data_IF_907712937355
#
_entry.id   IF_907712937355
#
_cell.length_a   1.000
_cell.length_b   1.000
_cell.length_c   1.000
_cell.angle_alpha   90.00
_cell.angle_beta   90.00
_cell.angle_gamma   90.00
#
_symmetry.space_group_name_H-M   'P 1'
#
loop_
_entity.id
_entity.type
_entity.pdbx_description
1 polymer ?
#
# COMPACT_ATOMS: atom_id res chain seq x y z
N UNK A 1 -21.84 47.34 9.41
CA UNK A 1 -21.02 46.19 9.64
C UNK A 1 -21.41 44.97 9.33
N UNK A 2 -21.59 43.88 7.99
CA UNK A 2 -21.77 42.89 8.29
C UNK A 2 -21.30 42.09 6.93
N UNK A 3 -20.18 42.26 6.71
CA UNK A 3 -19.27 40.81 5.50
C UNK A 3 -18.59 40.04 5.75
N UNK A 4 -18.01 39.22 7.01
CA UNK A 4 -16.88 39.28 7.43
C UNK A 4 -16.97 37.53 8.00
N UNK A 5 -18.30 36.73 7.66
CA UNK A 5 -18.36 35.48 7.77
C UNK A 5 -18.72 34.39 7.04
N UNK A 6 -18.09 34.90 5.96
CA UNK A 6 -17.98 33.94 4.58
C UNK A 6 -16.61 33.04 4.10
N UNK A 7 -15.65 33.08 5.15
CA UNK A 7 -14.36 32.82 4.81
C UNK A 7 -14.20 31.77 5.60
N UNK A 8 -14.77 31.18 6.75
CA UNK A 8 -14.41 29.63 7.42
C UNK A 8 -15.00 28.39 6.61
N UNK A 9 -16.05 28.59 5.62
CA UNK A 9 -16.25 27.28 4.85
C UNK A 9 -15.64 26.71 3.84
N UNK A 10 -14.24 26.94 3.59
CA UNK A 10 -13.41 26.28 2.07
C UNK A 10 -12.64 25.16 2.66
N UNK A 11 -12.23 25.51 4.06
CA UNK A 11 -11.33 24.75 4.13
C UNK A 11 -11.14 22.92 5.05
N UNK A 12 -12.68 22.37 4.63
CA UNK A 12 -12.77 21.04 5.18
C UNK A 12 -12.95 20.17 3.70
N UNK A 13 -12.84 20.35 1.95
CA UNK A 13 -12.75 19.90 1.15
C UNK A 13 -11.75 18.87 1.35
N UNK A 14 -10.65 18.85 1.90
CA UNK A 14 -9.38 17.76 1.57
C UNK A 14 -9.27 16.96 2.02
N UNK A 15 -10.52 16.17 2.88
CA UNK A 15 -9.60 14.73 3.80
C UNK A 15 -10.40 13.75 2.56
N UNK A 16 -9.48 13.32 1.93
CA UNK A 16 -9.84 11.79 1.09
C UNK A 16 -9.69 11.29 2.23
N UNK A 17 -9.72 9.99 2.78
CA UNK A 17 -9.80 9.04 3.55
C UNK A 17 -8.59 8.36 3.26
N UNK A 18 -7.08 8.44 3.97
CA UNK A 18 -5.80 7.97 4.05
C UNK A 18 -6.26 6.84 4.16
N UNK A 19 -5.54 5.44 3.37
CA UNK A 19 -5.38 4.15 2.98
C UNK A 19 -4.12 4.04 2.86
N UNK A 20 -3.47 3.93 4.01
CA UNK A 20 -1.97 3.35 3.85
C UNK A 20 -1.93 1.67 3.84
N UNK A 21 -1.22 1.56 2.91
CA UNK A 21 -1.01 -0.26 3.22
C UNK A 21 0.25 -0.45 3.28
N UNK A 22 0.65 -1.57 4.20
CA UNK A 22 2.18 -2.23 3.90
C UNK A 22 2.19 -3.01 4.47
N UNK A 23 3.07 -4.29 3.50
CA UNK A 23 3.22 -5.49 3.48
C UNK A 23 5.10 -5.49 3.91
N UNK A 24 5.23 -6.31 4.79
CA UNK A 24 6.67 -6.56 4.71
C UNK A 24 7.13 -8.20 4.25
N UNK A 25 8.23 -8.18 3.39
CA UNK A 25 8.07 -9.48 2.24
C UNK A 25 10.05 -9.58 2.72
N UNK A 26 10.34 -10.80 2.87
CA UNK A 26 11.72 -11.34 2.55
C UNK A 26 11.88 -11.53 1.14
N UNK A 27 13.09 -10.80 1.18
CA UNK A 27 14.06 -11.25 -0.49
C UNK A 27 14.22 -12.51 -1.17
N UNK A 28 14.02 -13.46 -0.28
CA UNK A 28 14.30 -14.92 -0.75
C UNK A 28 12.95 -15.30 -1.74
N UNK A 29 11.81 -14.77 -0.75
CA UNK A 29 10.52 -15.15 -1.37
C UNK A 29 10.46 -14.76 -2.83
N UNK A 30 10.50 -13.56 -2.62
CA UNK A 30 10.40 -12.70 -3.95
C UNK A 30 10.94 -13.71 -4.98
N UNK A 31 12.43 -13.96 -5.06
CA UNK A 31 12.50 -14.93 -5.88
C UNK A 31 12.72 -16.62 -5.92
N UNK A 32 10.99 -16.48 -5.47
CA UNK A 32 10.83 -18.23 -5.22
C UNK A 32 9.81 -18.44 -6.41
N UNK A 33 10.19 -19.42 -7.13
CA UNK A 33 8.74 -19.39 -7.95
C UNK A 33 7.32 -20.33 -7.40
N UNK A 34 7.85 -20.67 -5.79
CA UNK A 34 6.56 -21.32 -5.32
C UNK A 34 5.76 -19.96 -4.06
N UNK A 35 5.02 -19.24 -5.10
CA UNK A 35 4.37 -18.28 -3.93
C UNK A 35 4.28 -18.31 -2.91
N UNK A 36 4.37 -17.43 -1.67
CA UNK A 36 4.07 -17.30 0.06
C UNK A 36 3.26 -16.31 -0.41
N UNK A 37 1.87 -16.74 0.86
CA UNK A 37 1.25 -15.77 1.49
C UNK A 37 1.86 -15.25 2.41
N UNK A 38 2.20 -13.75 2.66
CA UNK A 38 1.93 -13.08 3.95
C UNK A 38 1.00 -12.54 4.47
N UNK A 39 1.01 -11.50 5.27
CA UNK A 39 0.07 -10.22 5.83
C UNK A 39 0.60 -9.67 5.56
N UNK A 40 -0.29 -8.59 4.95
CA UNK A 40 0.00 -7.00 4.86
C UNK A 40 -1.15 -6.47 5.41
N UNK A 41 -0.86 -5.18 6.14
CA UNK A 41 -1.08 -4.22 7.53
C UNK A 41 -2.41 -3.32 6.31
N UNK A 42 -3.62 -3.17 6.47
CA UNK A 42 -4.17 -1.72 5.74
C UNK A 42 -4.67 -1.23 7.14
N UNK A 43 -4.45 0.22 6.89
CA UNK A 43 -5.36 1.57 8.21
C UNK A 43 -5.21 2.34 7.48
N UNK A 44 -7.03 2.49 7.70
CA UNK A 44 -7.93 3.50 7.21
C UNK A 44 -8.26 4.33 7.80
N UNK A 45 -8.30 5.39 7.60
CA UNK A 45 -7.94 6.45 8.70
C UNK A 45 -9.54 6.68 8.72
N UNK A 46 -9.95 7.04 9.80
CA UNK A 46 -11.65 7.62 10.71
C UNK A 46 -12.05 8.61 11.21
N UNK A 47 -12.71 9.28 11.35
CA UNK A 47 -12.92 10.46 12.59
C UNK A 47 -12.72 9.93 13.89
N UNK A 48 -13.54 8.90 14.59
CA UNK A 48 -13.04 8.13 15.47
C UNK A 48 -13.17 6.83 15.50
N UNK A 49 -12.42 5.89 16.73
CA UNK A 49 -12.27 4.81 16.80
C UNK A 49 -13.99 4.51 17.85
N UNK A 50 -14.15 5.52 18.63
CA UNK A 50 -15.70 5.43 19.48
C UNK A 50 -16.65 6.22 19.10
N UNK A 51 -17.75 5.99 18.98
CA UNK A 51 -19.17 7.15 19.24
C UNK A 51 -19.22 7.85 20.22
N UNK A 52 -19.52 8.92 19.86
CA UNK A 52 -19.42 10.44 20.13
C UNK A 52 -20.36 10.59 21.54
N UNK A 53 -21.52 10.06 21.22
CA UNK A 53 -22.44 9.85 22.81
C UNK A 53 -22.21 9.14 23.60
N UNK A 54 -21.18 7.71 23.07
CA UNK A 54 -21.20 6.87 24.36
C UNK A 54 -20.01 6.66 23.93
N UNK A 55 -18.61 6.60 24.34
CA UNK A 55 -17.32 6.44 23.88
C UNK A 55 -16.86 4.91 24.44
N UNK A 56 -17.69 4.27 25.16
CA UNK A 56 -17.94 2.62 25.22
C UNK A 56 -18.34 1.99 23.77
N UNK A 57 -18.58 2.52 23.18
CA UNK A 57 -19.76 1.93 21.87
C UNK A 57 -18.08 2.80 20.62
N UNK A 58 -18.37 1.61 19.65
CA UNK A 58 -18.08 1.48 18.27
C UNK A 58 -18.65 2.33 18.00
N UNK A 59 -17.46 3.58 16.81
CA UNK A 59 -18.45 4.45 15.75
C UNK A 59 -18.75 3.99 14.78
N UNK A 60 -19.56 4.68 14.28
CA UNK A 60 -20.32 4.23 13.00
C UNK A 60 -19.87 3.91 11.81
N UNK A 61 -18.92 4.31 11.48
CA UNK A 61 -17.58 4.35 10.61
C UNK A 61 -16.94 3.74 10.51
N UNK A 62 -16.35 2.97 11.86
CA UNK A 62 -15.65 2.02 12.19
C UNK A 62 -16.66 0.76 12.12
N UNK A 63 -17.57 0.45 12.40
CA UNK A 63 -18.50 -0.58 12.12
C UNK A 63 -18.86 -1.09 10.90
N UNK A 64 -19.14 0.45 10.11
CA UNK A 64 -18.97 -0.13 8.04
C UNK A 64 -17.80 -0.35 7.88
N UNK A 65 -16.72 0.09 8.12
CA UNK A 65 -15.33 -0.20 7.32
C UNK A 65 -15.54 -2.25 8.33
N UNK A 66 -16.28 -2.26 9.22
CA UNK A 66 -15.60 -3.48 9.72
C UNK A 66 -16.54 -4.46 8.23
N UNK A 67 -17.57 -4.52 8.32
CA UNK A 67 -18.51 -4.47 7.46
C UNK A 67 -18.12 -5.23 5.69
N UNK A 68 -17.17 -3.28 5.42
CA UNK A 68 -16.97 -3.12 3.96
C UNK A 68 -15.94 -3.78 3.03
N UNK A 69 -14.56 -3.54 4.31
CA UNK A 69 -13.38 -3.67 4.14
C UNK A 69 -12.99 -5.40 3.07
N UNK A 70 -13.78 -6.19 4.14
CA UNK A 70 -13.54 -7.90 3.51
C UNK A 70 -14.32 -8.20 2.42
N UNK A 71 -15.52 -7.29 2.14
CA UNK A 71 -16.38 -6.82 0.50
C UNK A 71 -15.10 -6.76 -0.40
N UNK A 72 -14.57 -6.11 0.04
CA UNK A 72 -13.17 -5.27 -1.46
C UNK A 72 -12.13 -6.23 -0.73
N UNK A 73 -11.08 -6.45 0.02
CA UNK A 73 -9.83 -7.46 0.20
C UNK A 73 -10.59 -8.76 0.84
N UNK A 74 -10.34 -9.54 0.09
CA UNK A 74 -10.89 -10.93 0.67
C UNK A 74 -9.92 -11.95 1.79
N UNK A 75 -10.72 -12.36 2.61
CA UNK A 75 -10.20 -12.38 3.80
C UNK A 75 -9.30 -11.58 5.00
N UNK A 76 -9.65 -10.22 4.24
CA UNK A 76 -9.22 -9.21 5.46
C UNK A 76 -9.78 -9.43 6.43
N UNK A 77 -8.78 -9.33 7.58
CA UNK A 77 -9.82 -9.43 8.88
C UNK A 77 -9.59 -8.03 10.17
N UNK A 78 -10.43 -7.35 10.68
CA UNK A 78 -10.01 -6.15 11.49
C UNK A 78 -8.84 -6.95 12.64
N UNK A 79 -8.24 -5.89 13.15
CA UNK A 79 -7.50 -6.27 14.12
C UNK A 79 -7.87 -5.08 15.24
N UNK A 80 -7.32 -3.84 15.19
CA UNK A 80 -7.86 -2.57 16.09
C UNK A 80 -8.48 -1.74 15.27
N UNK A 81 -8.90 -0.57 16.48
CA UNK A 81 -8.62 0.90 15.86
C UNK A 81 -8.22 1.78 17.02
N UNK A 82 -7.11 2.17 16.88
CA UNK A 82 -6.33 3.36 17.32
C UNK A 82 -5.82 4.24 16.86
N UNK A 83 -5.32 5.20 17.91
CA UNK A 83 -4.91 6.42 17.90
C UNK A 83 -3.49 6.98 17.67
N UNK A 84 -3.38 7.78 16.57
CA UNK A 84 -1.72 8.08 15.80
C UNK A 84 -1.98 9.51 16.21
N UNK A 85 -1.27 10.18 16.74
CA UNK A 85 -1.26 12.42 16.92
C UNK A 85 -2.97 12.18 16.96
N UNK A 86 -3.35 13.16 16.34
CA UNK A 86 -4.73 13.55 16.09
C UNK A 86 -5.87 12.62 15.50
N UNK A 87 -5.38 11.92 14.20
CA UNK A 87 -5.94 10.77 13.74
C UNK A 87 -6.22 9.63 14.67
N UNK A 88 -7.36 8.60 13.76
CA UNK A 88 -7.53 7.28 14.18
C UNK A 88 -7.42 6.80 13.11
N UNK A 89 -7.28 5.35 13.08
CA UNK A 89 -7.08 4.71 12.33
C UNK A 89 -7.97 3.29 12.46
N UNK A 90 -8.77 2.92 11.48
CA UNK A 90 -8.88 1.16 12.00
C UNK A 90 -8.06 0.44 11.23
N UNK A 91 -7.61 -0.54 11.97
CA UNK A 91 -6.67 -1.54 11.26
C UNK A 91 -6.91 -2.82 10.79
N UNK A 92 -6.45 -3.76 9.80
CA UNK A 92 -6.93 -4.81 8.99
C UNK A 92 -5.72 -5.34 8.48
N UNK A 93 -5.45 -6.86 8.76
CA UNK A 93 -4.66 -7.61 8.07
C UNK A 93 -5.10 -8.08 6.36
N UNK A 94 -4.31 -7.93 5.40
CA UNK A 94 -4.93 -8.70 3.92
C UNK A 94 -3.75 -9.80 4.32
N UNK A 95 -4.26 -11.25 3.10
CA UNK A 95 -3.04 -11.78 2.63
C UNK A 95 -2.93 -10.94 1.38
N UNK A 96 -1.29 -11.20 1.53
CA UNK A 96 -0.49 -10.57 -0.12
C UNK A 96 0.48 -11.85 -0.04
N UNK A 97 -0.04 -12.19 -1.60
CA UNK A 97 0.67 -13.21 -2.42
C UNK A 97 2.23 -12.70 -2.74
N UNK A 98 3.29 -12.95 -2.15
CA UNK A 98 4.49 -12.74 -2.57
C UNK A 98 4.83 -13.93 -3.58
N UNK A 99 5.75 -13.55 -4.80
CA UNK A 99 6.47 -14.59 -5.27
C UNK A 99 7.11 -13.68 -7.14
N UNK A 100 8.07 -14.80 -7.25
CA UNK A 100 8.39 -15.01 -9.01
C UNK A 100 7.22 -15.06 -9.79
N UNK A 101 7.06 -13.90 -10.69
CA UNK A 101 6.23 -14.62 -11.80
C UNK A 101 6.72 -14.58 -12.88
N UNK A 102 7.05 -15.96 -13.03
CA UNK A 102 7.62 -16.21 -15.00
C UNK A 102 6.23 -16.17 -15.97
N UNK A 103 6.60 -15.76 -17.20
CA UNK A 103 5.42 -16.13 -18.17
C UNK A 103 4.37 -17.56 -17.91
N UNK A 104 3.32 -17.70 -17.45
CA UNK A 104 2.49 -18.40 -16.81
C UNK A 104 2.35 -18.72 -16.07
N UNK A 105 2.81 -18.19 -14.50
CA UNK A 105 2.47 -18.18 -13.53
C UNK A 105 1.36 -18.11 -12.61
N UNK A 106 0.43 -19.08 -12.50
CA UNK A 106 -0.76 -18.72 -11.65
C UNK A 106 -0.70 -17.83 -10.58
N UNK A 107 -1.38 -16.51 -10.66
CA UNK A 107 -1.59 -15.54 -9.73
C UNK A 107 -2.00 -16.74 -8.44
N UNK A 108 -2.16 -16.65 -7.35
CA UNK A 108 -2.54 -16.46 -6.15
C UNK A 108 -3.82 -16.56 -6.06
N UNK A 109 -4.16 -16.90 -4.64
CA UNK A 109 -6.10 -16.29 -4.81
C UNK A 109 -5.47 -15.33 -3.76
N UNK A 110 -5.42 -13.89 -4.32
CA UNK A 110 -5.11 -12.91 -3.41
C UNK A 110 -5.28 -11.50 -4.09
N UNK A 111 -5.69 -10.56 -3.33
CA UNK A 111 -5.97 -9.76 -4.44
C UNK A 111 -5.15 -8.32 -3.81
N UNK A 112 -3.60 -8.44 -3.31
CA UNK A 112 -2.77 -7.78 -3.71
C UNK A 112 -1.43 -8.85 -3.86
N UNK A 113 -0.48 -7.86 -4.60
CA UNK A 113 0.43 -9.08 -5.33
C UNK A 113 1.92 -7.93 -5.11
N UNK A 114 3.14 -8.65 -4.28
CA UNK A 114 4.32 -8.14 -4.66
C UNK A 114 5.26 -9.07 -5.25
N UNK A 115 5.51 -8.93 -6.63
CA UNK A 115 6.09 -9.63 -7.21
C UNK A 115 7.36 -9.55 -7.82
N UNK A 116 8.07 -10.56 -8.23
CA UNK A 116 9.80 -10.10 -8.81
C UNK A 116 8.77 -10.76 -10.78
N UNK A 117 9.76 -10.01 -11.19
CA UNK A 117 9.94 -10.57 -13.03
C UNK A 117 11.30 -11.15 -13.05
N UNK A 118 11.46 -11.19 -14.79
CA UNK A 118 12.93 -11.39 -15.01
C UNK A 118 13.96 -10.48 -14.79
N UNK A 119 12.87 -9.07 -14.69
CA UNK A 119 13.64 -7.54 -14.58
C UNK A 119 13.41 -6.36 -13.71
N UNK A 120 12.37 -7.08 -13.39
CA UNK A 120 11.73 -6.80 -11.51
C UNK A 120 11.89 -6.93 -10.87
N UNK A 121 13.39 -6.52 -9.61
CA UNK A 121 12.85 -7.28 -8.63
C UNK A 121 12.10 -7.27 -7.40
N UNK A 122 11.42 -6.15 -7.41
CA UNK A 122 10.06 -5.95 -6.38
C UNK A 122 9.14 -4.91 -7.06
N UNK A 123 8.13 -5.53 -7.18
CA UNK A 123 7.04 -4.07 -7.84
C UNK A 123 5.51 -5.09 -7.00
N UNK A 124 5.19 -4.17 -7.46
CA UNK A 124 3.14 -4.22 -6.14
C UNK A 124 2.05 -4.48 -7.73
N UNK A 125 1.24 -4.99 -7.58
CA UNK A 125 -0.24 -4.94 -8.10
C UNK A 125 -1.09 -5.18 -7.06
N UNK A 126 -2.17 -4.51 -8.04
CA UNK A 126 -3.46 -5.00 -6.85
C UNK A 126 -4.38 -5.59 -8.20
N UNK A 127 -5.38 -6.86 -7.76
CA UNK A 127 -6.31 -7.95 -8.56
C UNK A 127 -7.18 -6.46 -9.30
N UNK A 128 -7.68 -6.46 -10.57
CA UNK A 128 -8.80 -5.87 -11.04
C UNK A 128 -9.87 -5.54 -10.58
N UNK A 129 -10.44 -6.98 -10.11
CA UNK A 129 -11.13 -7.01 -9.52
C UNK A 129 -11.64 -6.27 -7.92
N UNK A 130 -10.64 -6.43 -7.33
CA UNK A 130 -10.16 -5.38 -5.72
C UNK A 130 -10.56 -4.21 -6.60
N UNK A 131 -9.72 -3.57 -7.51
CA UNK A 131 -9.51 -2.23 -8.06
C UNK A 131 -10.77 -1.75 -7.81
N UNK A 132 -12.02 -2.53 -9.06
CA UNK A 132 -13.22 -2.31 -9.27
C UNK A 132 -14.02 -2.11 -8.06
N UNK A 133 -14.17 -3.02 -6.55
CA UNK A 133 -14.67 -2.92 -5.25
C UNK A 133 -13.69 -1.57 -4.68
N UNK A 134 -13.29 -1.60 -4.91
CA UNK A 134 -12.57 -0.42 -4.18
C UNK A 134 -12.96 1.18 -5.14
N UNK A 135 -13.33 1.05 -6.67
CA UNK A 135 -13.63 2.28 -7.10
C UNK A 135 -15.35 2.27 -6.60
N UNK A 136 -16.00 1.24 -6.50
CA UNK A 136 -17.57 1.46 -6.29
C UNK A 136 -17.48 1.85 -4.82
N UNK A 137 -16.96 1.07 -4.08
CA UNK A 137 -17.23 1.67 -2.54
C UNK A 137 -16.55 3.30 -2.42
N UNK A 138 -15.60 3.48 -2.92
CA UNK A 138 -15.62 5.05 -3.65
C UNK A 138 -16.62 6.08 -3.82
N UNK A 139 -17.22 5.58 -4.99
CA UNK A 139 -18.12 6.19 -5.46
C UNK A 139 -19.44 5.71 -4.55
N UNK A 140 -19.73 4.85 -4.14
CA UNK A 140 -21.07 4.15 -2.43
C UNK A 140 -20.55 5.87 -1.67
N UNK A 141 -19.64 5.50 -1.00
CA UNK A 141 -19.40 6.82 0.24
C UNK A 141 -19.18 8.13 -0.58
N UNK A 142 -18.74 8.70 -1.94
CA UNK A 142 -18.90 9.83 -2.07
C UNK A 142 -17.47 10.33 -1.48
N UNK A 143 -16.72 9.46 -1.15
CA UNK A 143 -15.33 9.82 -0.65
C UNK A 143 -14.28 9.16 -1.65
N UNK A 144 -13.12 9.97 -1.23
CA UNK A 144 -11.88 9.67 -2.24
C UNK A 144 -10.95 9.06 -1.24
N UNK A 145 -10.62 7.98 -1.84
CA UNK A 145 -9.50 7.17 -1.03
C UNK A 145 -7.93 7.04 -1.51
N UNK A 146 -6.85 8.08 -0.49
CA UNK A 146 -5.68 8.21 -1.16
C UNK A 146 -4.83 7.01 -0.49
N UNK A 147 -5.07 6.07 -1.77
CA UNK A 147 -4.02 4.55 -1.28
C UNK A 147 -2.50 4.89 -1.60
N UNK A 148 -1.97 5.13 -0.51
CA UNK A 148 -0.13 4.67 0.05
C UNK A 148 0.10 3.14 0.27
N UNK A 149 0.85 2.66 -0.99
CA UNK A 149 1.82 1.41 -0.79
C UNK A 149 2.61 1.67 -0.05
N UNK A 150 3.33 1.04 0.77
CA UNK A 150 4.64 0.68 1.13
C UNK A 150 5.03 -0.92 1.26
N UNK A 151 6.15 -0.62 0.86
CA UNK A 151 6.78 -2.57 1.30
C UNK A 151 7.79 -1.88 1.58
N UNK A 152 8.10 -2.97 2.66
CA UNK A 152 8.92 -3.46 3.38
C UNK A 152 9.75 -5.08 2.99
N UNK A 153 10.93 -4.33 2.77
CA UNK A 153 12.01 -5.44 2.27
C UNK A 153 12.88 -5.94 3.19
N UNK A 154 12.71 -7.29 3.93
CA UNK A 154 13.92 -7.95 4.59
C UNK A 154 14.35 -8.78 3.92
N UNK A 155 16.12 -8.39 4.26
CA UNK A 155 17.34 -9.45 3.51
C UNK A 155 16.77 -10.11 3.97
N UNK A 156 17.13 -11.82 3.04
CA UNK A 156 16.58 -12.78 3.31
C UNK A 156 18.38 -13.62 2.94
N UNK A 157 18.71 -14.75 3.05
CA UNK A 157 19.84 -15.39 2.73
C UNK A 157 20.54 -15.40 1.26
N UNK A 158 19.99 -15.42 0.44
CA UNK A 158 20.00 -15.37 -1.20
C UNK A 158 20.96 -14.06 -1.54
N UNK A 159 21.37 -14.00 -2.28
CA UNK A 159 22.47 -12.88 -2.30
C UNK A 159 21.14 -12.02 -3.50
N UNK A 160 21.24 -10.32 -2.60
CA UNK A 160 20.59 -9.94 -3.29
C UNK A 160 21.49 -9.32 -4.84
N UNK A 161 20.79 -9.00 -5.95
CA UNK A 161 22.20 -8.52 -7.23
C UNK A 161 21.86 -6.97 -7.12
N UNK A 162 22.80 -5.81 -7.61
CA UNK A 162 22.68 -4.89 -7.73
C UNK A 162 21.19 -4.48 -8.07
N UNK A 163 20.68 -3.45 -7.54
CA UNK A 163 18.99 -3.03 -8.11
C UNK A 163 19.23 -1.72 -8.04
N UNK A 164 18.24 -0.96 -9.36
CA UNK A 164 18.03 0.45 -9.03
C UNK A 164 16.54 0.76 -8.64
N UNK A 165 16.42 1.21 -7.72
CA UNK A 165 15.04 1.81 -6.93
C UNK A 165 14.63 2.94 -8.12
N UNK A 166 13.33 2.80 -8.48
CA UNK A 166 12.64 3.39 -9.16
C UNK A 166 11.16 4.24 -8.58
N UNK A 167 11.62 5.44 -8.66
CA UNK A 167 9.87 6.49 -7.91
C UNK A 167 9.77 6.01 -6.81
N UNK A 168 10.19 6.29 -5.46
CA UNK A 168 9.90 5.46 -4.38
C UNK A 168 10.37 6.71 -3.07
N UNK A 169 9.45 7.10 -2.12
CA UNK A 169 10.40 7.43 -0.87
C UNK A 169 11.14 6.23 -0.37
N UNK A 170 11.97 5.89 0.19
CA UNK A 170 13.12 5.53 0.74
C UNK A 170 13.31 5.73 2.37
N UNK A 171 12.81 4.87 3.06
CA UNK A 171 12.69 4.76 4.65
C UNK A 171 14.04 3.28 5.01
N UNK A 172 15.17 4.21 5.62
CA UNK A 172 16.51 2.78 6.25
C UNK A 172 17.37 3.58 7.78
N UNK A 173 18.31 3.28 7.40
CA UNK A 173 19.37 3.69 8.42
C UNK A 173 19.70 4.97 8.59
N UNK A 174 19.92 5.78 7.23
CA UNK A 174 20.03 7.27 7.00
C UNK A 174 19.27 7.78 6.47
N UNK A 175 18.10 7.23 5.55
CA UNK A 175 16.88 8.15 4.56
C UNK A 175 15.93 7.56 5.78
N UNK A 176 15.28 9.02 5.53
CA UNK A 176 13.90 9.07 6.57
C UNK A 176 12.85 9.37 5.34
N UNK A 177 11.95 8.63 4.77
CA UNK A 177 11.16 8.85 3.79
C UNK A 177 11.66 9.83 2.34
N UNK A 178 12.87 9.61 2.23
CA UNK A 178 13.61 10.03 1.48
C UNK A 178 13.27 9.90 -0.02
N UNK A 179 12.74 11.03 -0.85
CA UNK A 179 12.55 10.69 -2.20
C UNK A 179 13.47 10.92 -3.09
N UNK A 180 13.34 9.31 -4.31
CA UNK A 180 14.01 9.01 -4.80
C UNK A 180 13.32 8.16 -6.62
N UNK A 181 14.02 9.32 -7.17
CA UNK A 181 13.79 9.06 -8.44
C UNK A 181 14.06 7.72 -9.36
N UNK A 182 15.18 8.21 -9.49
CA UNK A 182 16.26 6.65 -10.07
C UNK A 182 17.36 6.53 -8.94
N UNK A 183 17.80 5.19 -8.68
CA UNK A 183 19.00 5.11 -8.05
C UNK A 183 19.70 3.97 -7.88
N UNK A 184 21.14 3.61 -7.66
CA UNK A 184 21.71 2.46 -7.56
C UNK A 184 21.30 2.33 -5.47
N UNK A 185 20.90 0.83 -5.37
CA UNK A 185 20.48 0.35 -4.31
C UNK A 185 21.34 -0.78 -3.38
N UNK A 186 21.72 -0.92 -2.34
CA UNK A 186 21.93 -1.85 -2.02
C UNK A 186 21.75 -2.51 -0.96
N UNK A 187 21.64 -3.27 -0.05
CA UNK A 187 20.64 -3.88 1.11
C UNK A 187 22.08 -3.51 2.25
N UNK A 188 22.07 -1.85 2.88
CA UNK A 188 23.21 -1.61 3.33
C UNK A 188 22.72 -2.02 5.12
N UNK A 189 21.58 -2.64 5.13
CA UNK A 189 20.93 -2.82 6.40
C UNK A 189 19.67 -3.94 6.16
N UNK A 190 19.19 -4.76 7.47
CA UNK A 190 18.58 -5.76 7.56
C UNK A 190 17.25 -5.25 7.01
N UNK A 191 16.29 -4.02 6.62
CA UNK A 191 15.33 -4.12 6.39
C UNK A 191 15.65 -2.63 5.54
N UNK A 192 14.50 -2.34 4.60
CA UNK A 192 14.35 -1.18 3.64
C UNK A 192 12.89 -1.18 3.06
N UNK A 193 12.11 0.42 4.03
CA UNK A 193 10.76 0.48 3.58
C UNK A 193 10.96 1.50 2.15
N UNK A 194 9.90 1.29 1.13
CA UNK A 194 10.14 1.67 0.38
C UNK A 194 8.53 2.28 0.02
N UNK A 195 7.99 3.60 0.05
CA UNK A 195 6.83 3.86 -0.27
C UNK A 195 6.50 4.60 -1.37
N UNK A 196 5.70 4.03 -2.19
CA UNK A 196 5.34 4.33 -3.45
C UNK A 196 5.16 5.54 -3.77
N UNK A 197 6.17 6.37 -4.58
CA UNK A 197 5.24 7.52 -5.36
C UNK A 197 3.85 8.04 -5.49
N UNK A 198 3.26 9.49 -5.56
CA UNK A 198 2.25 9.59 -5.77
C UNK A 198 1.62 9.14 -7.48
N UNK A 199 3.39 9.37 -8.42
CA UNK A 199 2.96 8.43 -10.05
C UNK A 199 2.78 7.03 -9.43
N UNK A 200 3.90 6.00 -8.71
CA UNK A 200 3.56 4.69 -8.61
C UNK A 200 2.16 4.30 -8.13
N UNK A 201 1.43 5.02 -7.10
CA UNK A 201 0.16 4.69 -6.60
C UNK A 201 -0.85 5.04 -8.04
N UNK A 202 -0.84 5.87 -8.36
CA UNK A 202 -1.28 6.48 -10.18
C UNK A 202 -1.54 5.37 -10.83
N UNK A 203 -0.36 5.13 -11.07
CA UNK A 203 -0.09 3.42 -12.04
C UNK A 203 -1.15 2.19 -11.45
N UNK A 204 -0.73 2.24 -10.03
CA UNK A 204 -1.18 1.13 -9.40
C UNK A 204 -3.16 1.26 -8.91
N UNK A 205 -3.48 2.49 -9.45
CA UNK A 205 -5.16 2.31 -8.87
C UNK A 205 -5.32 2.36 -10.32
N UNK A 206 -5.03 2.40 -11.51
CA UNK A 206 -5.10 2.20 -13.04
C UNK A 206 -5.40 0.55 -13.32
N UNK A 207 -4.50 -0.36 -12.15
CA UNK A 207 -4.64 -1.46 -12.63
C UNK A 207 -3.10 -2.17 -13.39
N UNK A 208 -1.77 -1.13 -13.49
CA UNK A 208 -0.90 -0.80 -13.81
C UNK A 208 0.32 -1.84 -12.68
N UNK A 209 0.93 -3.12 -13.34
CA UNK A 209 2.40 -2.91 -12.32
C UNK A 209 3.06 -1.91 -11.70
N UNK A 210 3.28 -1.78 -10.61
CA UNK A 210 4.21 -0.55 -9.82
C UNK A 210 5.43 -1.00 -9.39
N UNK A 211 6.78 -1.08 -10.66
CA UNK A 211 7.93 -1.37 -10.16
C UNK A 211 8.68 -0.46 -9.08
N UNK A 212 9.18 -1.19 -8.17
CA UNK A 212 9.91 -0.61 -6.68
C UNK A 212 11.42 -0.72 -6.86
N UNK A 213 11.76 -2.09 -7.37
CA UNK A 213 13.47 -2.09 -7.45
C UNK A 213 13.44 -3.17 -8.69
N UNK A 214 14.31 -2.45 -9.46
CA UNK A 214 14.69 -3.01 -10.84
C UNK A 214 16.37 -4.03 -11.30
N UNK A 215 15.94 -4.85 -12.28
CA UNK A 215 17.85 -4.89 -12.11
C UNK A 215 18.14 -4.07 -13.71
N UNK A 216 19.56 -3.91 -13.95
CA UNK A 216 19.54 -3.33 -15.21
C UNK A 216 19.39 -3.54 -15.86
N UNK A 217 18.79 -4.36 -16.81
CA UNK A 217 18.33 -4.97 -17.45
C UNK A 217 16.56 -4.95 -18.19
N UNK A 218 16.14 -4.10 -17.15
CA UNK A 218 15.09 -3.44 -16.90
C UNK A 218 14.92 -2.40 -18.28
N UNK A 219 16.27 -1.51 -18.50
CA UNK A 219 16.65 -0.66 -18.60
C UNK A 219 16.85 -0.72 -20.55
N UNK A 220 17.23 -1.94 -20.81
CA UNK A 220 17.67 -2.47 -22.09
C UNK A 220 16.31 -3.01 -23.10
N UNK A 221 15.60 -1.82 -23.40
CA UNK A 221 14.79 -1.94 -24.41
C UNK A 221 15.66 -2.05 -25.75
N UNK A 222 14.77 -3.24 -26.32
CA UNK A 222 15.28 -4.00 -27.40
C UNK A 222 14.58 -2.36 -28.65
N UNK A 223 15.83 -1.72 -29.25
CA UNK A 223 15.88 -0.49 -30.24
C UNK A 223 15.64 -1.46 -31.42
#
# INVERSE_FOLDING_TARGET
MKKWLAIASAALILSGCKVDIETKVNTDDLTSPEHKMVRGDIDIEVSSCNDYEDSRKESKKLIELKQKVPTIFRNAEYVECYRKKFDSYAHFTVPVDVGFHADNTKLGNADIYIASTKDVYAGVMISADTLNKVRKAQKEAMEKFDIRMSVILERGKKPVPPLINMGSFLTGAKAKDEPMLAGWMGFATKELKFRLSDVSNAALAQGEFAPILVTHEYFDFPQ
#
